data_IF_507427553872
#
_entry.id   IF_507427553872
#
_cell.length_a   1.000
_cell.length_b   1.000
_cell.length_c   1.000
_cell.angle_alpha   90.00
_cell.angle_beta   90.00
_cell.angle_gamma   90.00
#
_symmetry.space_group_name_H-M   'P 1'
#
loop_
_entity.id
_entity.type
_entity.pdbx_description
1 polymer ?
#
# COMPACT_ATOMS: atom_id res chain seq x y z
N UNK A 1 -45.52 55.71 -7.94
CA UNK A 1 -46.79 55.98 -7.84
C UNK A 1 -47.54 55.51 -6.85
N UNK A 2 -46.99 54.98 -5.44
CA UNK A 2 -47.19 55.97 -4.67
C UNK A 2 -48.39 56.54 -4.51
N UNK A 3 -48.42 56.88 -2.76
CA UNK A 3 -47.97 56.32 -1.21
C UNK A 3 -48.76 56.23 -0.46
N UNK A 4 -48.68 56.49 0.73
CA UNK A 4 -49.11 57.03 2.22
C UNK A 4 -49.87 55.86 3.25
N UNK A 5 -49.92 55.97 4.62
CA UNK A 5 -48.81 56.39 5.55
C UNK A 5 -48.38 55.38 6.56
N UNK A 6 -47.63 55.52 7.58
CA UNK A 6 -47.29 56.38 8.55
C UNK A 6 -48.42 56.28 9.95
N UNK A 7 -48.60 55.90 10.65
CA UNK A 7 -47.45 56.20 11.96
C UNK A 7 -48.09 55.81 13.08
N UNK A 8 -47.52 55.79 14.40
CA UNK A 8 -46.28 55.72 14.94
C UNK A 8 -46.20 55.24 16.57
N UNK A 9 -45.40 54.99 17.22
CA UNK A 9 -45.02 55.68 18.56
C UNK A 9 -45.23 55.09 19.93
N UNK A 10 -44.28 54.78 20.59
CA UNK A 10 -44.14 54.70 22.07
C UNK A 10 -44.75 52.96 23.05
N UNK A 11 -44.33 53.45 24.64
CA UNK A 11 -43.01 53.64 24.80
C UNK A 11 -42.88 52.16 25.98
N UNK A 12 -41.73 52.39 26.55
CA UNK A 12 -40.96 51.77 27.61
C UNK A 12 -42.17 51.32 28.87
N UNK A 13 -41.76 50.49 29.89
CA UNK A 13 -40.37 50.55 30.87
C UNK A 13 -40.26 48.77 31.39
N UNK A 14 -39.56 48.34 32.70
CA UNK A 14 -38.31 49.14 33.45
C UNK A 14 -37.03 48.01 33.73
N UNK A 15 -36.32 48.36 34.10
CA UNK A 15 -35.60 48.03 34.92
C UNK A 15 -35.30 48.17 36.10
N UNK A 16 -34.76 47.38 37.89
CA UNK A 16 -33.97 46.63 37.94
C UNK A 16 -33.67 45.86 38.90
N UNK A 17 -32.58 45.12 38.99
CA UNK A 17 -31.93 44.61 40.43
C UNK A 17 -32.61 43.68 41.70
N UNK A 18 -31.86 42.75 41.99
CA UNK A 18 -30.95 42.09 43.39
C UNK A 18 -31.68 41.74 44.27
N UNK A 19 -31.10 40.82 44.38
CA UNK A 19 -30.87 40.15 47.10
C UNK A 19 -31.26 38.77 46.57
N UNK A 20 -29.79 38.49 46.79
CA UNK A 20 -29.46 37.66 48.25
C UNK A 20 -30.38 37.16 49.84
N UNK A 21 -29.55 36.49 50.60
CA UNK A 21 -29.38 35.46 51.01
C UNK A 21 -30.78 34.71 51.57
N UNK A 22 -30.41 33.82 52.58
CA UNK A 22 -29.39 33.16 53.24
C UNK A 22 -29.42 31.97 53.98
N UNK A 23 -28.59 31.04 54.42
CA UNK A 23 -28.55 29.96 55.39
C UNK A 23 -29.45 29.33 55.76
N UNK A 24 -28.89 27.86 56.33
CA UNK A 24 -29.66 27.02 56.79
C UNK A 24 -29.20 25.50 57.14
N UNK A 25 -27.89 25.39 57.11
CA UNK A 25 -27.15 24.26 58.28
C UNK A 25 -27.61 23.00 58.40
N UNK A 26 -26.98 22.57 59.10
CA UNK A 26 -27.00 20.77 59.89
C UNK A 26 -27.03 19.39 58.23
N UNK A 27 -26.87 17.96 58.80
CA UNK A 27 -25.13 17.58 60.19
C UNK A 27 -24.74 16.89 59.22
N UNK A 28 -23.61 16.02 59.17
CA UNK A 28 -22.96 14.93 59.11
C UNK A 28 -22.35 14.25 60.53
N UNK A 29 -22.42 13.07 60.45
CA UNK A 29 -21.05 12.66 60.61
C UNK A 29 -20.56 11.01 60.37
N UNK A 30 -18.99 10.86 59.59
CA UNK A 30 -18.33 9.65 59.91
C UNK A 30 -18.45 7.94 59.76
N UNK A 31 -17.44 7.36 59.18
CA UNK A 31 -17.72 6.26 59.36
C UNK A 31 -17.01 5.68 57.76
N UNK A 32 -16.22 5.19 57.26
CA UNK A 32 -14.96 4.48 57.30
C UNK A 32 -14.59 3.42 57.29
N UNK A 33 -13.82 3.04 56.61
CA UNK A 33 -12.98 1.39 56.29
C UNK A 33 -14.66 0.51 55.67
N UNK A 34 -13.78 -0.39 55.01
CA UNK A 34 -12.57 -1.13 53.96
C UNK A 34 -12.46 -2.07 53.22
N UNK A 35 -11.60 -2.91 52.55
CA UNK A 35 -11.55 -4.16 51.60
C UNK A 35 -12.23 -4.09 50.57
N UNK A 36 -12.19 -4.33 49.19
CA UNK A 36 -10.76 -4.86 48.87
C UNK A 36 -10.97 -7.16 49.18
N UNK A 37 -10.89 -7.26 48.00
CA UNK A 37 -11.11 -8.86 47.64
C UNK A 37 -12.58 -9.34 47.85
N UNK A 38 -13.56 -9.77 47.19
CA UNK A 38 -13.13 -11.38 46.58
C UNK A 38 -14.42 -11.71 45.49
N UNK A 39 -13.42 -12.13 43.99
CA UNK A 39 -13.51 -13.38 43.75
C UNK A 39 -15.58 -13.92 43.32
N UNK A 40 -14.97 -13.98 42.04
CA UNK A 40 -16.21 -15.33 41.14
C UNK A 40 -17.70 -15.34 40.63
N UNK A 41 -18.17 -15.55 39.83
CA UNK A 41 -18.85 -16.44 38.94
C UNK A 41 -19.60 -16.14 37.81
N UNK A 42 -19.81 -16.58 36.50
CA UNK A 42 -20.62 -16.50 35.64
C UNK A 42 -20.97 -14.85 34.65
N UNK A 43 -20.76 -15.34 33.57
CA UNK A 43 -20.46 -16.01 32.71
C UNK A 43 -19.46 -16.18 31.44
N UNK A 44 -19.59 -17.19 30.79
CA UNK A 44 -18.15 -17.33 29.56
C UNK A 44 -18.85 -17.67 28.45
N UNK A 45 -18.18 -17.33 27.97
CA UNK A 45 -18.50 -17.93 26.23
C UNK A 45 -19.07 -16.14 25.19
N UNK A 46 -18.11 -15.60 24.41
CA UNK A 46 -17.28 -14.79 23.71
C UNK A 46 -16.32 -14.25 23.90
N UNK A 47 -14.75 -15.50 23.01
CA UNK A 47 -13.21 -14.56 23.26
C UNK A 47 -13.06 -14.88 22.41
N UNK A 48 -12.51 -14.67 21.02
CA UNK A 48 -11.69 -15.32 20.29
C UNK A 48 -11.62 -13.97 18.91
N UNK A 49 -10.43 -14.22 18.39
CA UNK A 49 -10.30 -13.67 17.08
C UNK A 49 -10.47 -11.93 17.33
N UNK A 50 -10.36 -10.95 18.21
CA UNK A 50 -9.55 -9.82 17.99
C UNK A 50 -7.92 -9.95 17.70
N UNK A 51 -7.59 -9.84 16.57
CA UNK A 51 -6.67 -10.41 16.05
C UNK A 51 -5.50 -8.84 15.87
N UNK A 52 -4.64 -8.83 16.95
CA UNK A 52 -3.56 -7.03 16.54
C UNK A 52 -3.25 -6.91 15.05
N UNK A 53 -3.79 -6.23 14.34
CA UNK A 53 -3.23 -6.00 13.47
C UNK A 53 -2.58 -4.21 13.36
N UNK A 54 -1.17 -4.09 14.39
CA UNK A 54 -0.40 -3.26 14.32
C UNK A 54 0.85 -3.62 14.47
N UNK A 55 1.42 -4.82 14.68
CA UNK A 55 2.71 -5.58 14.45
C UNK A 55 3.65 -5.65 13.03
N UNK A 56 3.08 -6.03 11.80
CA UNK A 56 3.85 -6.55 10.77
C UNK A 56 4.83 -5.45 9.96
N UNK A 57 4.03 -4.06 10.45
CA UNK A 57 4.74 -3.07 9.98
C UNK A 57 6.47 -2.39 10.85
N UNK A 58 6.53 -3.69 11.82
CA UNK A 58 7.71 -3.15 12.77
C UNK A 58 8.37 -4.39 12.45
N UNK A 59 8.49 -5.16 11.20
CA UNK A 59 8.96 -6.61 11.35
C UNK A 59 10.21 -6.39 10.25
N UNK A 60 10.17 -5.33 9.27
CA UNK A 60 10.74 -4.59 7.87
C UNK A 60 11.67 -4.02 8.77
N UNK A 61 11.46 -2.87 9.52
CA UNK A 61 12.21 -2.28 10.54
C UNK A 61 13.27 -2.87 11.33
N UNK A 62 12.69 -3.60 12.24
CA UNK A 62 13.68 -4.55 12.86
C UNK A 62 14.70 -5.31 12.39
N UNK A 63 14.49 -5.93 11.09
CA UNK A 63 15.29 -6.46 10.22
C UNK A 63 16.47 -5.56 9.28
N UNK A 64 16.27 -4.23 9.26
CA UNK A 64 16.92 -3.07 8.57
C UNK A 64 17.67 -2.56 10.01
N UNK A 65 17.50 -2.45 11.21
CA UNK A 65 18.42 -2.00 12.48
C UNK A 65 19.35 -3.52 12.66
N UNK A 66 18.85 -4.43 12.29
CA UNK A 66 19.90 -5.53 12.61
C UNK A 66 21.41 -5.39 11.38
N UNK A 67 20.89 -4.36 10.26
CA UNK A 67 22.04 -4.39 9.10
C UNK A 67 22.99 -3.08 9.70
N UNK A 68 22.36 -2.71 10.90
CA UNK A 68 23.65 -1.67 11.16
C UNK A 68 24.90 -2.02 11.78
N UNK A 69 24.79 -3.60 12.36
CA UNK A 69 26.26 -4.05 12.44
C UNK A 69 26.79 -4.74 11.22
N UNK A 70 27.03 -4.60 10.25
CA UNK A 70 28.10 -4.80 8.97
C UNK A 70 29.59 -4.23 9.82
N UNK A 71 30.16 -4.91 10.20
CA UNK A 71 31.22 -4.77 10.20
C UNK A 71 32.62 -4.44 9.05
N UNK A 72 33.29 -2.90 9.75
CA UNK A 72 33.43 -1.99 8.46
C UNK A 72 34.09 -3.06 7.60
N UNK A 73 33.60 -3.09 5.94
CA UNK A 73 34.27 -3.52 5.35
C UNK A 73 35.63 -3.36 4.65
N UNK A 74 36.20 -4.38 5.26
CA UNK A 74 37.70 -4.41 4.33
C UNK A 74 37.60 -4.11 3.11
N UNK A 75 38.49 -2.76 2.96
CA UNK A 75 38.65 -2.47 1.40
C UNK A 75 39.19 -3.51 0.18
N UNK A 76 38.57 -3.07 -0.69
CA UNK A 76 38.43 -4.33 -2.30
C UNK A 76 39.80 -4.87 -2.20
N UNK A 77 40.45 -5.77 -1.86
CA UNK A 77 41.65 -6.33 -2.32
C UNK A 77 40.62 -7.05 -3.96
N UNK A 78 41.80 -6.21 -5.03
CA UNK A 78 41.17 -6.82 -5.85
C UNK A 78 42.49 -7.61 -6.31
N UNK A 79 42.26 -8.93 -6.88
CA UNK A 79 43.22 -9.81 -7.00
C UNK A 79 44.07 -9.18 -7.90
N UNK A 80 45.90 -9.56 -8.01
CA UNK A 80 46.39 -9.03 -8.63
C UNK A 80 46.38 -9.70 -9.75
N UNK A 81 46.73 -9.02 -10.87
CA UNK A 81 46.45 -9.35 -12.78
C UNK A 81 46.92 -10.79 -12.99
N UNK A 82 45.88 -11.64 -12.97
CA UNK A 82 46.18 -13.18 -13.57
C UNK A 82 44.81 -14.21 -13.19
N UNK A 83 44.04 -13.77 -11.81
CA UNK A 83 43.00 -14.32 -11.84
C UNK A 83 41.83 -14.28 -12.41
N UNK A 84 41.58 -15.52 -13.14
CA UNK A 84 39.82 -15.62 -13.95
C UNK A 84 38.95 -15.37 -12.55
N UNK A 85 38.58 -13.65 -12.38
CA UNK A 85 37.40 -13.65 -11.63
C UNK A 85 36.37 -14.47 -12.08
N UNK A 86 36.08 -15.22 -10.99
CA UNK A 86 34.78 -16.39 -11.37
C UNK A 86 33.59 -15.80 -11.78
N UNK A 87 32.21 -15.86 -12.24
CA UNK A 87 31.20 -15.27 -12.95
C UNK A 87 30.39 -15.73 -11.53
N UNK A 88 30.74 -16.56 -10.89
CA UNK A 88 29.70 -16.82 -9.20
C UNK A 88 30.16 -15.71 -8.34
N UNK A 89 31.90 -15.44 -8.27
CA UNK A 89 32.18 -13.76 -7.45
C UNK A 89 31.08 -12.23 -7.81
N UNK A 90 31.16 -12.51 -9.33
CA UNK A 90 30.98 -11.26 -9.72
C UNK A 90 29.74 -11.02 -9.30
N UNK A 91 28.78 -12.51 -9.38
CA UNK A 91 26.91 -12.83 -8.90
C UNK A 91 26.98 -12.30 -7.39
N UNK A 92 28.09 -12.85 -6.50
CA UNK A 92 27.66 -12.83 -5.31
C UNK A 92 28.16 -11.34 -4.65
N UNK A 93 29.32 -10.67 -4.92
CA UNK A 93 29.77 -9.15 -5.34
C UNK A 93 28.50 -8.15 -5.73
N UNK A 94 27.79 -9.03 -6.94
CA UNK A 94 26.65 -7.71 -7.42
C UNK A 94 25.46 -7.50 -6.67
N UNK A 95 25.31 -8.80 -5.71
CA UNK A 95 23.74 -8.83 -5.05
C UNK A 95 24.63 -7.95 -3.37
N UNK A 96 26.01 -8.06 -3.40
CA UNK A 96 26.23 -7.52 -2.08
C UNK A 96 26.46 -6.30 -2.71
N UNK A 97 26.58 -5.56 -3.19
CA UNK A 97 26.53 -3.72 -3.49
C UNK A 97 25.23 -3.05 -3.94
N UNK A 98 24.45 -4.59 -4.07
CA UNK A 98 22.86 -4.02 -4.65
C UNK A 98 22.26 -4.02 -3.37
N UNK A 99 22.24 -4.41 -2.18
CA UNK A 99 21.68 -4.66 -0.84
C UNK A 99 22.33 -3.43 0.24
N UNK A 100 23.85 -2.87 -0.63
CA UNK A 100 24.48 -1.58 0.45
C UNK A 100 24.34 -0.68 -0.82
N UNK A 101 23.68 -0.50 -1.84
CA UNK A 101 23.62 0.69 -2.90
C UNK A 101 24.89 1.53 -2.90
N UNK A 102 25.75 0.67 -3.21
CA UNK A 102 27.34 1.20 -4.08
C UNK A 102 27.15 0.90 -5.18
N UNK A 103 26.37 2.23 -5.79
CA UNK A 103 26.55 2.49 -7.16
C UNK A 103 27.93 2.11 -8.02
N UNK A 104 28.67 2.30 -7.45
CA UNK A 104 30.57 2.03 -7.97
C UNK A 104 30.72 0.94 -7.88
N UNK A 105 30.35 -0.04 -7.01
CA UNK A 105 30.29 -1.30 -7.06
C UNK A 105 29.57 -1.97 -8.43
N UNK A 106 27.99 -1.50 -7.93
CA UNK A 106 26.82 -2.15 -9.04
C UNK A 106 27.73 -2.19 -10.48
N UNK A 107 28.19 -0.71 -11.00
CA UNK A 107 28.63 -0.69 -11.74
C UNK A 107 29.77 -0.75 -12.94
N UNK A 108 31.08 -1.49 -11.80
CA UNK A 108 32.11 -2.38 -11.81
C UNK A 108 31.63 -3.61 -12.34
N UNK A 109 30.67 -4.30 -11.55
CA UNK A 109 29.94 -5.49 -11.71
C UNK A 109 29.37 -5.66 -13.18
N UNK A 110 28.56 -4.93 -13.47
CA UNK A 110 27.75 -5.17 -14.55
C UNK A 110 28.45 -4.75 -15.59
N UNK A 111 29.72 -3.82 -15.86
CA UNK A 111 30.63 -3.70 -16.62
C UNK A 111 31.34 -4.74 -16.93
N UNK A 112 32.06 -5.42 -16.14
CA UNK A 112 32.28 -6.98 -15.76
C UNK A 112 31.72 -8.08 -16.46
N UNK A 113 30.57 -8.13 -16.27
CA UNK A 113 29.12 -9.10 -16.69
C UNK A 113 28.95 -8.69 -18.95
N UNK A 114 29.17 -7.65 -18.86
CA UNK A 114 29.45 -7.04 -19.98
C UNK A 114 29.72 -7.43 -20.80
N UNK A 115 31.03 -7.59 -20.23
CA UNK A 115 32.34 -8.13 -21.08
C UNK A 115 31.95 -9.63 -21.24
N UNK A 116 32.04 -10.30 -20.14
CA UNK A 116 31.64 -12.22 -19.88
C UNK A 116 30.32 -11.67 -21.18
N UNK A 117 29.46 -11.08 -20.99
CA UNK A 117 27.95 -11.63 -21.86
C UNK A 117 28.65 -11.95 -23.52
N UNK A 118 29.36 -11.13 -23.89
CA UNK A 118 30.36 -11.40 -25.01
C UNK A 118 30.54 -12.26 -25.81
N UNK A 119 31.63 -13.02 -24.55
CA UNK A 119 31.72 -14.18 -24.93
C UNK A 119 30.98 -15.22 -24.41
N UNK A 120 30.33 -15.97 -23.22
CA UNK A 120 29.57 -16.21 -22.45
C UNK A 120 28.38 -15.84 -21.96
N UNK A 121 27.17 -15.55 -23.31
CA UNK A 121 26.14 -15.63 -22.83
C UNK A 121 25.34 -15.82 -21.78
N UNK A 122 24.92 -17.45 -22.37
CA UNK A 122 24.23 -18.11 -21.67
C UNK A 122 24.71 -18.59 -20.60
N UNK A 123 25.63 -18.79 -19.93
CA UNK A 123 26.37 -18.80 -18.63
C UNK A 123 26.04 -17.45 -18.28
N UNK A 124 26.16 -16.18 -18.39
CA UNK A 124 25.82 -14.96 -17.56
C UNK A 124 24.52 -15.07 -17.30
N UNK A 125 23.06 -15.03 -18.38
CA UNK A 125 21.70 -15.20 -18.16
C UNK A 125 21.36 -15.95 -16.79
N UNK A 126 21.80 -17.12 -17.31
CA UNK A 126 21.92 -18.38 -16.57
C UNK A 126 22.23 -17.93 -14.52
N UNK A 127 23.54 -17.49 -14.64
CA UNK A 127 23.98 -16.85 -13.29
C UNK A 127 23.13 -16.22 -12.77
N UNK A 128 22.87 -15.07 -13.05
CA UNK A 128 21.84 -14.49 -13.19
C UNK A 128 20.38 -14.35 -12.45
N UNK A 129 19.78 -15.41 -12.96
CA UNK A 129 18.39 -15.75 -12.81
C UNK A 129 18.99 -16.89 -12.03
N UNK A 130 19.88 -17.65 -11.66
CA UNK A 130 20.16 -18.77 -10.22
C UNK A 130 20.99 -18.60 -9.88
N UNK A 131 21.47 -17.24 -8.88
CA UNK A 131 21.91 -17.35 -7.84
C UNK A 131 21.01 -16.49 -7.42
N UNK A 132 20.15 -16.46 -6.16
CA UNK A 132 19.56 -16.15 -4.97
C UNK A 132 20.25 -15.63 -4.12
N UNK A 133 20.02 -14.58 -3.25
CA UNK A 133 20.14 -14.15 -1.90
C UNK A 133 19.81 -15.03 -1.05
N UNK A 134 20.20 -14.80 0.52
CA UNK A 134 19.47 -15.45 1.72
C UNK A 134 18.08 -15.55 1.45
N UNK A 135 17.65 -14.69 1.13
CA UNK A 135 15.84 -14.91 0.91
C UNK A 135 15.24 -15.31 -0.42
N UNK A 136 16.45 -15.85 -1.08
CA UNK A 136 15.84 -16.28 -2.21
C UNK A 136 15.34 -15.36 -3.60
N UNK A 137 15.98 -14.20 -3.31
CA UNK A 137 16.10 -12.87 -4.37
C UNK A 137 17.55 -12.98 -5.04
N UNK A 138 16.69 -13.22 -6.55
CA UNK A 138 17.87 -12.40 -7.56
C UNK A 138 18.38 -11.34 -8.31
N UNK A 139 18.95 -11.33 -8.26
CA UNK A 139 20.26 -9.70 -8.46
C UNK A 139 18.46 -8.36 -9.13
N UNK A 140 17.96 -8.69 -9.86
CA UNK A 140 17.06 -7.69 -10.35
C UNK A 140 15.79 -8.12 -9.51
N UNK A 141 15.12 -8.71 -8.18
CA UNK A 141 14.68 -8.37 -7.39
C UNK A 141 15.16 -7.31 -6.08
N UNK A 142 16.52 -7.43 -5.73
CA UNK A 142 17.13 -6.26 -5.05
C UNK A 142 17.12 -5.00 -6.01
N UNK A 143 17.72 -5.26 -7.08
CA UNK A 143 18.14 -4.03 -7.90
C UNK A 143 16.58 -3.10 -7.58
N UNK A 144 15.72 -3.79 -8.40
CA UNK A 144 14.08 -3.37 -8.04
C UNK A 144 13.85 -2.86 -7.00
N UNK A 145 14.49 -3.00 -6.06
CA UNK A 145 13.77 -2.39 -4.90
C UNK A 145 14.98 -0.96 -4.48
N UNK A 146 16.01 -1.36 -4.64
CA UNK A 146 17.83 -0.28 -4.00
C UNK A 146 17.99 0.40 -5.11
N UNK A 147 18.21 0.19 -6.49
CA UNK A 147 18.86 0.77 -7.03
C UNK A 147 18.19 1.66 -8.40
N UNK A 148 19.33 2.52 -9.16
CA UNK A 148 18.38 3.02 -10.30
C UNK A 148 18.18 2.31 -11.73
N UNK A 149 16.93 2.83 -12.59
CA UNK A 149 16.50 2.03 -13.59
C UNK A 149 17.77 1.86 -14.53
N UNK A 150 18.62 2.91 -14.70
CA UNK A 150 19.76 2.19 -15.32
C UNK A 150 20.44 0.89 -15.07
N UNK A 151 20.63 0.42 -13.57
CA UNK A 151 20.83 -0.81 -13.54
C UNK A 151 20.31 -1.89 -14.13
N UNK A 152 18.33 -1.66 -13.75
CA UNK A 152 17.15 -2.07 -14.03
C UNK A 152 17.57 -2.77 -15.65
N UNK A 153 17.89 -1.40 -17.11
CA UNK A 153 17.80 -1.65 -18.05
C UNK A 153 19.01 -2.69 -18.48
N UNK A 154 20.41 -2.41 -17.86
CA UNK A 154 21.67 -3.17 -17.90
C UNK A 154 21.17 -4.65 -17.25
N UNK A 155 20.61 -4.96 -16.32
CA UNK A 155 20.38 -6.57 -15.98
C UNK A 155 19.22 -7.06 -17.16
N UNK A 156 18.39 -6.46 -17.81
CA UNK A 156 17.33 -6.85 -18.85
C UNK A 156 18.08 -6.89 -19.68
N UNK A 157 19.09 -6.51 -20.44
CA UNK A 157 19.95 -6.27 -21.26
C UNK A 157 20.80 -7.52 -21.34
N UNK A 158 21.51 -8.02 -20.14
CA UNK A 158 22.25 -9.06 -20.08
C UNK A 158 21.06 -10.32 -19.77
N UNK A 159 20.20 -9.90 -19.96
CA UNK A 159 19.30 -11.49 -19.87
C UNK A 159 18.71 -11.76 -18.14
N UNK A 160 18.35 -11.06 -17.25
CA UNK A 160 17.54 -11.54 -16.25
C UNK A 160 16.53 -11.26 -16.50
N UNK A 161 15.80 -12.13 -16.00
CA UNK A 161 14.01 -13.00 -16.43
C UNK A 161 13.26 -11.70 -14.89
N UNK A 162 12.42 -10.50 -15.54
CA UNK A 162 11.23 -10.21 -14.78
C UNK A 162 10.32 -11.03 -14.55
N UNK A 163 10.22 -12.13 -14.86
CA UNK A 163 8.90 -13.06 -14.45
C UNK A 163 9.49 -14.26 -13.48
N UNK A 164 10.28 -14.03 -13.17
CA UNK A 164 10.59 -14.82 -11.52
C UNK A 164 10.53 -14.22 -10.55
N UNK A 165 9.50 -15.21 -9.80
CA UNK A 165 9.01 -14.69 -8.78
C UNK A 165 10.06 -15.45 -7.71
N UNK A 166 10.08 -14.31 -6.23
CA UNK A 166 10.92 -15.07 -5.09
C UNK A 166 9.90 -15.95 -4.31
N UNK A 167 10.44 -17.07 -3.77
CA UNK A 167 9.86 -18.26 -2.83
C UNK A 167 9.32 -17.67 -1.85
N UNK A 168 8.97 -16.28 -1.04
CA UNK A 168 8.82 -16.14 0.46
C UNK A 168 7.27 -15.64 -0.10
N UNK A 169 7.31 -14.42 -0.86
CA UNK A 169 5.65 -13.95 -1.28
C UNK A 169 5.37 -14.53 -2.93
N UNK A 170 5.76 -14.96 -3.48
CA UNK A 170 5.64 -14.99 -4.96
C UNK A 170 5.83 -13.41 -5.57
N UNK A 171 6.30 -12.72 -5.07
CA UNK A 171 6.62 -11.25 -5.77
C UNK A 171 7.77 -11.31 -6.76
N UNK A 172 7.20 -10.75 -7.70
CA UNK A 172 8.33 -9.91 -9.19
C UNK A 172 9.05 -9.04 -8.57
N UNK A 173 9.72 -9.18 -9.79
CA UNK A 173 10.69 -7.95 -9.34
C UNK A 173 10.05 -6.45 -9.69
N UNK A 174 8.99 -6.36 -9.98
CA UNK A 174 8.15 -5.82 -10.45
C UNK A 174 7.42 -5.23 -9.02
N UNK A 175 6.58 -6.03 -8.35
CA UNK A 175 6.00 -6.13 -6.64
C UNK A 175 7.00 -5.35 -6.24
N UNK A 176 8.57 -5.85 -6.45
CA UNK A 176 9.38 -5.26 -5.21
C UNK A 176 10.10 -4.19 -5.57
N UNK A 177 9.45 -3.23 -6.75
CA UNK A 177 9.71 -1.78 -7.45
C UNK A 177 8.53 -0.95 -6.76
N UNK A 178 7.18 -0.88 -6.40
CA UNK A 178 5.95 -1.11 -6.51
C UNK A 178 6.52 -0.55 -4.61
N UNK A 179 7.19 -1.07 -3.93
CA UNK A 179 7.31 -1.23 -2.47
C UNK A 179 7.89 0.04 -1.75
N UNK A 180 9.07 0.62 -2.70
CA UNK A 180 10.05 1.42 -2.52
C UNK A 180 9.04 2.98 -2.29
N UNK A 181 9.74 3.37 -1.30
CA UNK A 181 9.22 4.83 -1.15
C UNK A 181 9.35 5.46 -2.32
N UNK A 182 10.52 5.76 -2.46
CA UNK A 182 11.00 6.59 -3.66
C UNK A 182 11.44 6.05 -4.75
N UNK A 183 11.21 7.24 -6.32
CA UNK A 183 11.78 6.76 -7.43
C UNK A 183 11.37 5.46 -7.89
N UNK A 184 10.15 5.54 -7.31
CA UNK A 184 9.62 4.11 -8.06
C UNK A 184 9.22 4.24 -9.52
N UNK A 185 8.22 5.14 -10.17
CA UNK A 185 8.05 4.56 -11.56
C UNK A 185 9.57 4.77 -12.86
N UNK A 186 10.47 5.27 -12.51
CA UNK A 186 11.42 5.14 -13.90
C UNK A 186 11.46 3.25 -13.48
N UNK A 187 11.56 3.62 -12.33
CA UNK A 187 12.08 1.37 -12.56
C UNK A 187 10.98 0.78 -12.37
N UNK A 188 9.70 1.17 -11.88
CA UNK A 188 8.54 0.43 -12.38
C UNK A 188 8.77 0.55 -14.46
N UNK A 189 8.89 1.53 -14.85
CA UNK A 189 8.91 1.64 -16.41
C UNK A 189 10.20 1.45 -17.19
N UNK A 190 10.69 1.05 -16.53
CA UNK A 190 12.58 0.37 -16.86
C UNK A 190 11.70 -0.90 -16.89
N UNK A 191 11.40 -2.23 -15.95
CA UNK A 191 11.04 -3.33 -15.95
C UNK A 191 9.94 -3.89 -16.73
N UNK A 192 8.76 -2.48 -17.17
CA UNK A 192 7.75 -3.23 -17.98
C UNK A 192 7.98 -2.57 -19.76
N UNK A 193 8.78 -1.56 -19.52
CA UNK A 193 9.31 -1.43 -21.02
C UNK A 193 9.74 -3.06 -21.59
N UNK A 194 9.56 -3.55 -21.99
CA UNK A 194 9.83 -4.44 -23.36
C UNK A 194 8.80 -5.45 -23.60
N UNK A 195 8.80 -6.56 -24.32
CA UNK A 195 7.97 -7.56 -25.08
C UNK A 195 7.63 -8.64 -23.71
N UNK A 196 7.67 -8.00 -22.87
CA UNK A 196 7.52 -9.17 -21.17
C UNK A 196 6.50 -8.24 -20.15
N UNK A 197 6.44 -7.19 -20.67
CA UNK A 197 5.84 -5.78 -19.78
C UNK A 197 4.01 -6.24 -19.31
N UNK A 198 3.09 -6.55 -20.77
CA UNK A 198 2.05 -7.45 -20.23
C UNK A 198 1.52 -8.32 -19.36
N UNK A 199 2.36 -9.39 -19.55
CA UNK A 199 2.59 -10.34 -18.82
C UNK A 199 3.22 -9.75 -17.06
N UNK A 200 4.12 -9.16 -17.22
CA UNK A 200 4.53 -8.80 -16.08
C UNK A 200 3.71 -8.19 -14.99
N UNK A 201 2.45 -6.94 -15.50
CA UNK A 201 1.61 -6.18 -15.13
C UNK A 201 0.54 -6.72 -14.37
N UNK A 202 0.38 -8.02 -14.91
CA UNK A 202 -0.99 -8.41 -14.57
C UNK A 202 -0.78 -9.98 -13.76
N UNK A 203 0.72 -10.55 -13.56
CA UNK A 203 0.62 -11.62 -12.62
C UNK A 203 0.76 -11.01 -11.05
N UNK A 204 0.13 -12.97 -10.73
CA UNK A 204 -0.36 -12.47 -9.28
C UNK A 204 0.89 -12.68 -8.17
N UNK A 205 1.32 -12.32 -7.34
CA UNK A 205 2.11 -13.04 -5.67
C UNK A 205 0.92 -13.73 -5.32
N UNK A 206 1.68 -14.44 -3.78
CA UNK A 206 0.63 -15.94 -3.31
C UNK A 206 -0.47 -15.18 -2.55
N UNK A 207 -0.29 -13.67 -2.36
CA UNK A 207 -1.92 -13.33 -1.81
C UNK A 207 -2.55 -12.74 -3.11
N UNK A 208 -2.76 -13.26 -4.39
CA UNK A 208 -3.34 -12.75 -5.63
C UNK A 208 -3.13 -11.03 -5.68
N UNK A 209 -2.22 -10.51 -5.07
CA UNK A 209 -2.07 -8.79 -5.84
C UNK A 209 -1.10 -9.32 -6.69
N UNK A 210 -1.85 -8.11 -7.97
CA UNK A 210 -0.82 -7.29 -8.90
C UNK A 210 -0.01 -6.67 -8.53
N UNK A 211 1.06 -5.77 -9.39
CA UNK A 211 1.83 -4.86 -8.87
C UNK A 211 1.53 -3.62 -8.51
N UNK A 212 -0.13 -3.71 -9.15
CA UNK A 212 -0.83 -2.54 -9.31
C UNK A 212 -1.62 -2.17 -7.74
N UNK A 213 -1.47 -3.31 -7.12
CA UNK A 213 -2.37 -3.81 -6.27
C UNK A 213 -1.32 -3.31 -4.94
N UNK A 214 -0.12 -4.37 -5.20
CA UNK A 214 0.71 -3.58 -3.75
C UNK A 214 1.22 -2.17 -4.23
N UNK A 215 1.39 -1.48 -5.59
CA UNK A 215 1.51 -0.30 -5.45
C UNK A 215 0.89 0.63 -4.58
N UNK A 216 -0.49 0.32 -4.70
CA UNK A 216 -1.80 1.29 -4.04
C UNK A 216 -1.77 0.67 -2.54
N UNK A 217 -1.39 -0.50 -2.20
CA UNK A 217 -1.07 -1.05 -0.54
C UNK A 217 0.27 -0.12 0.24
N UNK A 218 1.14 -0.11 -0.32
CA UNK A 218 2.40 1.12 0.02
C UNK A 218 1.26 2.21 -0.21
N UNK A 219 1.12 2.71 -1.36
CA UNK A 219 0.24 4.38 -1.33
C UNK A 219 1.51 4.74 -2.29
N UNK A 220 1.76 4.35 -3.03
CA UNK A 220 2.92 4.64 -3.97
C UNK A 220 2.52 4.86 -5.43
N UNK A 221 2.00 6.87 -5.34
CA UNK A 221 1.22 7.38 -6.50
C UNK A 221 2.49 6.73 -7.97
N UNK A 222 3.74 7.34 -7.79
CA UNK A 222 4.42 7.08 -8.85
C UNK A 222 4.54 5.80 -9.27
N UNK A 223 4.78 4.47 -8.84
CA UNK A 223 4.41 3.16 -9.31
C UNK A 223 3.29 2.98 -10.27
N UNK A 224 2.04 3.82 -9.85
CA UNK A 224 0.57 3.29 -9.60
C UNK A 224 0.40 4.60 -11.22
N UNK A 225 1.12 5.44 -11.49
CA UNK A 225 1.13 5.95 -12.65
C UNK A 225 2.25 5.58 -13.60
N UNK A 226 3.42 4.70 -13.38
CA UNK A 226 3.89 4.26 -14.04
C UNK A 226 3.42 2.92 -14.87
N UNK A 227 2.40 2.24 -13.51
CA UNK A 227 1.80 0.52 -14.24
C UNK A 227 0.81 1.01 -15.50
N UNK A 228 -0.17 2.43 -14.67
CA UNK A 228 -1.29 2.64 -15.78
C UNK A 228 -0.89 2.74 -17.00
N UNK A 229 0.74 3.14 -18.22
CA UNK A 229 0.75 3.12 -18.87
C UNK A 229 0.85 1.95 -19.80
N UNK A 230 0.76 0.86 -19.19
CA UNK A 230 0.17 -0.28 -19.81
C UNK A 230 -0.75 -1.34 -19.06
N UNK A 231 -1.92 -1.46 -19.98
CA UNK A 231 -3.08 -2.45 -19.59
C UNK A 231 -3.44 -1.70 -18.31
N UNK A 232 -4.35 -0.15 -18.42
CA UNK A 232 -4.92 0.16 -17.24
C UNK A 232 -6.12 -0.08 -17.10
N UNK A 233 -6.65 -0.36 -17.87
CA UNK A 233 -8.52 -0.83 -17.62
C UNK A 233 -8.26 -2.37 -17.06
N UNK A 234 -7.52 -3.17 -17.27
CA UNK A 234 -7.25 -4.75 -16.92
C UNK A 234 -6.82 -4.41 -15.28
N UNK A 235 -5.73 -3.49 -15.35
CA UNK A 235 -5.32 -3.46 -13.47
C UNK A 235 -6.34 -2.64 -12.95
N UNK A 236 -7.05 -1.62 -13.23
CA UNK A 236 -7.92 -0.87 -12.53
C UNK A 236 -8.90 -1.89 -12.47
N UNK A 237 -9.74 -2.96 -13.09
CA UNK A 237 -10.73 -3.56 -12.80
C UNK A 237 -10.87 -5.03 -12.51
N UNK A 238 -9.46 -5.16 -12.28
CA UNK A 238 -9.04 -6.41 -11.71
C UNK A 238 -9.31 -6.77 -9.91
N UNK A 239 -9.96 -8.21 -10.13
CA UNK A 239 -10.69 -8.28 -9.16
C UNK A 239 -10.09 -9.45 -7.72
N UNK A 240 -9.59 -9.58 -6.64
CA UNK A 240 -8.70 -10.43 -6.18
C UNK A 240 -9.88 -11.10 -5.00
N UNK A 241 -9.43 -12.54 -5.48
CA UNK A 241 -10.47 -13.66 -5.58
C UNK A 241 -10.57 -13.53 -3.37
N UNK A 242 -8.98 -14.17 -3.23
CA UNK A 242 -9.01 -14.12 -1.67
C UNK A 242 -8.95 -12.84 -0.87
N UNK A 243 -9.88 -11.60 -1.19
CA UNK A 243 -10.39 -10.91 -0.74
C UNK A 243 -11.46 -10.25 -1.59
N UNK A 244 -12.37 -11.12 -1.39
CA UNK A 244 -13.83 -11.62 -1.80
C UNK A 244 -14.06 -10.60 -3.48
N UNK A 245 -13.35 -10.53 -4.04
CA UNK A 245 -13.33 -10.18 -5.41
C UNK A 245 -13.54 -8.43 -5.34
N UNK A 246 -12.78 -8.16 -4.24
CA UNK A 246 -12.84 -6.63 -4.09
C UNK A 246 -11.57 -5.94 -5.43
N UNK A 247 -12.01 -4.69 -5.99
CA UNK A 247 -10.53 -4.20 -6.23
C UNK A 247 -10.08 -3.32 -5.95
N UNK A 248 -8.79 -2.66 -6.64
CA UNK A 248 -8.00 -1.98 -5.72
C UNK A 248 -8.76 -0.96 -4.79
N UNK A 249 -10.08 -0.25 -5.49
CA UNK A 249 -10.71 0.96 -4.74
C UNK A 249 -11.42 0.49 -3.81
N UNK A 250 -12.01 -0.96 -3.91
CA UNK A 250 -12.76 -1.27 -3.13
C UNK A 250 -11.97 -1.72 -1.57
N UNK A 251 -10.57 -1.72 -2.02
CA UNK A 251 -9.75 -2.16 -0.85
C UNK A 251 -8.87 -1.18 -0.59
N UNK A 252 -8.72 0.40 -0.89
CA UNK A 252 -8.32 1.41 -0.61
C UNK A 252 -9.58 2.32 0.21
N UNK A 253 -11.06 1.50 -0.16
CA UNK A 253 -11.94 2.53 0.81
C UNK A 253 -12.00 1.71 1.82
N UNK A 254 -11.90 0.67 2.23
CA UNK A 254 -11.72 -0.23 3.32
C UNK A 254 -10.56 0.60 4.53
N UNK A 255 -9.50 0.87 3.95
CA UNK A 255 -8.48 1.57 4.61
C UNK A 255 -9.02 2.76 5.13
N UNK A 256 -9.77 3.72 4.65
CA UNK A 256 -10.33 4.69 4.67
C UNK A 256 -9.45 5.70 3.57
N UNK A 257 -8.80 5.52 3.07
CA UNK A 257 -7.54 6.45 2.19
C UNK A 257 -8.06 7.37 0.75
N UNK A 258 -9.14 8.21 1.58
CA UNK A 258 -9.80 9.79 0.87
C UNK A 258 -8.91 9.91 -0.63
N UNK A 259 -7.64 10.22 -0.38
CA UNK A 259 -6.53 11.12 -1.47
C UNK A 259 -6.23 9.36 -2.49
N UNK A 260 -6.39 8.27 -1.79
CA UNK A 260 -6.08 7.25 -3.20
C UNK A 260 -7.38 7.04 -3.39
N UNK A 261 -8.56 7.35 -3.22
CA UNK A 261 -10.13 7.09 -3.44
C UNK A 261 -9.96 7.70 -4.25
N UNK A 262 -9.58 9.30 -4.80
CA UNK A 262 -9.56 10.44 -5.70
C UNK A 262 -8.77 10.26 -6.52
N UNK A 263 -7.11 9.80 -6.22
CA UNK A 263 -6.62 8.90 -7.44
C UNK A 263 -6.82 8.29 -7.86
N UNK A 264 -7.79 7.19 -7.53
CA UNK A 264 -7.54 5.98 -8.34
C UNK A 264 -9.14 6.54 -9.57
N UNK A 265 -10.13 7.19 -8.86
CA UNK A 265 -10.97 7.37 -9.47
C UNK A 265 -10.66 8.26 -11.17
N UNK A 266 -9.74 9.63 -10.34
CA UNK A 266 -9.42 10.52 -11.85
C UNK A 266 -8.29 9.40 -12.50
N UNK A 267 -7.78 8.53 -12.59
CA UNK A 267 -7.12 7.69 -12.92
C UNK A 267 -8.30 6.81 -13.98
N UNK A 268 -9.49 6.51 -13.92
CA UNK A 268 -10.52 6.05 -14.55
C UNK A 268 -11.13 4.67 -13.96
N UNK A 269 -10.41 4.84 -12.19
CA UNK A 269 -11.41 3.32 -11.77
C UNK A 269 -12.99 3.60 -11.68
N UNK A 270 -13.39 2.18 -12.09
CA UNK A 270 -14.82 2.20 -12.31
C UNK A 270 -15.82 2.09 -11.04
N UNK A 271 -16.36 3.45 -10.64
CA UNK A 271 -17.06 3.27 -8.87
C UNK A 271 -17.94 2.24 -8.87
N UNK A 272 -18.71 2.10 -9.77
CA UNK A 272 -20.16 0.74 -10.01
C UNK A 272 -19.61 -0.53 -9.80
N UNK A 273 -18.49 -1.39 -9.99
CA UNK A 273 -17.60 -2.08 -9.80
C UNK A 273 -18.34 -2.93 -8.57
N UNK A 274 -19.12 -4.04 -8.46
CA UNK A 274 -19.30 -4.61 -7.13
C UNK A 274 -18.39 -6.05 -7.09
N UNK A 275 -17.86 -6.18 -5.85
CA UNK A 275 -17.06 -7.62 -5.54
C UNK A 275 -17.90 -8.64 -5.36
N UNK A 276 -17.64 -9.99 -4.95
CA UNK A 276 -18.22 -11.10 -5.04
C UNK A 276 -19.29 -11.12 -3.72
N UNK A 277 -19.02 -10.33 -2.41
CA UNK A 277 -20.48 -9.49 -1.96
C UNK A 277 -21.39 -8.65 -2.60
N UNK A 278 -21.35 -8.69 -3.79
CA UNK A 278 -22.53 -7.40 -4.41
C UNK A 278 -21.98 -6.16 -3.63
N UNK A 279 -20.69 -5.80 -2.56
CA UNK A 279 -20.81 -4.60 -2.50
C UNK A 279 -20.08 -3.44 -3.74
N UNK A 280 -20.50 -2.25 -4.01
CA UNK A 280 -19.88 -1.17 -4.67
C UNK A 280 -18.96 -0.42 -3.65
N UNK A 281 -17.94 0.11 -4.11
CA UNK A 281 -17.01 1.39 -3.03
C UNK A 281 -17.90 2.09 -2.26
N UNK A 282 -18.73 2.50 -2.94
CA UNK A 282 -19.95 3.59 -1.90
C UNK A 282 -20.88 2.84 -0.71
N UNK A 283 -20.90 1.60 -1.14
CA UNK A 283 -21.76 0.72 0.14
C UNK A 283 -20.69 0.54 1.25
N UNK A 284 -18.81 -0.05 0.88
CA UNK A 284 -17.73 0.30 1.79
C UNK A 284 -18.10 1.82 2.68
N UNK A 285 -18.10 2.75 1.86
CA UNK A 285 -17.43 4.32 2.04
C UNK A 285 -18.65 4.34 3.08
N UNK A 286 -20.08 4.35 2.35
CA UNK A 286 -21.18 4.11 3.88
C UNK A 286 -21.03 3.82 4.76
N UNK A 287 -20.93 2.46 4.80
CA UNK A 287 -20.77 1.42 6.30
C UNK A 287 -19.62 1.94 6.70
N UNK A 288 -18.54 2.41 6.14
CA UNK A 288 -17.41 2.68 7.20
C UNK A 288 -17.30 4.38 7.94
N UNK A 289 -18.37 4.97 7.82
CA UNK A 289 -18.81 6.26 8.04
C UNK A 289 -18.30 7.39 7.48
N UNK A 290 -17.25 7.30 6.18
CA UNK A 290 -16.19 7.69 5.40
C UNK A 290 -17.18 9.12 4.83
N UNK A 291 -17.92 10.58 5.59
CA UNK A 291 -18.21 11.52 4.77
C UNK A 291 -17.71 12.04 3.88
N UNK A 292 -16.30 12.59 4.31
CA UNK A 292 -15.51 13.16 2.90
C UNK A 292 -15.40 12.68 1.76
N UNK A 293 -15.56 10.87 1.81
CA UNK A 293 -15.24 9.82 0.57
C UNK A 293 -16.58 10.20 0.17
N UNK A 294 -17.71 10.02 1.00
CA UNK A 294 -19.30 9.91 0.55
C UNK A 294 -19.48 11.03 -0.67
N UNK A 295 -19.14 12.25 0.45
CA UNK A 295 -19.38 13.55 -0.60
C UNK A 295 -18.59 13.34 -1.87
N UNK A 296 -17.56 13.32 -1.67
CA UNK A 296 -16.32 13.08 -3.34
C UNK A 296 -17.24 12.07 -3.85
N UNK A 297 -17.62 10.91 -3.79
CA UNK A 297 -18.06 9.91 -4.77
C UNK A 297 -19.29 10.41 -5.17
N UNK A 298 -20.31 11.26 -4.05
CA UNK A 298 -21.53 11.73 -5.11
C UNK A 298 -21.45 12.91 -5.89
N UNK A 299 -19.77 13.71 -5.55
CA UNK A 299 -19.87 14.55 -6.81
C UNK A 299 -19.63 14.07 -7.97
N UNK A 300 -19.38 12.59 -8.05
CA UNK A 300 -18.82 12.30 -9.13
C UNK A 300 -19.82 11.66 -9.92
N UNK A 301 -21.29 11.54 -8.92
CA UNK A 301 -22.71 11.09 -9.43
C UNK A 301 -22.69 11.36 -11.05
N UNK A 302 -22.40 12.40 -11.80
CA UNK A 302 -22.95 12.92 -13.11
C UNK A 302 -21.56 12.88 -13.99
N UNK A 303 -20.04 12.39 -13.49
CA UNK A 303 -19.08 12.17 -14.54
C UNK A 303 -19.11 10.89 -14.93
N UNK A 304 -19.28 9.45 -13.62
CA UNK A 304 -19.46 7.76 -13.80
C UNK A 304 -20.29 7.58 -13.82
N UNK A 305 -21.38 8.29 -14.15
CA UNK A 305 -22.58 7.93 -13.88
C UNK A 305 -23.24 6.92 -12.42
N UNK A 306 -22.64 7.54 -11.30
CA UNK A 306 -22.92 6.87 -9.92
C UNK A 306 -24.19 5.93 -10.04
N UNK A 307 -24.01 4.59 -10.09
CA UNK A 307 -25.65 3.77 -9.64
C UNK A 307 -25.92 3.48 -8.02
N UNK A 308 -26.65 4.23 -7.41
CA UNK A 308 -26.76 3.40 -6.01
C UNK A 308 -28.01 3.25 -5.77
N UNK A 309 -28.76 2.64 -6.59
CA UNK A 309 -29.93 1.16 -6.67
C UNK A 309 -29.03 -0.22 -6.63
N UNK A 310 -27.92 -0.44 -7.36
CA UNK A 310 -27.27 -1.31 -6.92
C UNK A 310 -27.26 -1.66 -5.20
N UNK A 311 -27.32 -3.25 -5.23
CA UNK A 311 -27.70 -4.14 -4.10
C UNK A 311 -26.38 -4.51 -3.81
N UNK A 312 -26.22 -4.59 -2.46
CA UNK A 312 -25.21 -5.31 -1.79
C UNK A 312 -25.75 -7.14 -1.88
N UNK A 313 -24.77 -7.94 -1.88
CA UNK A 313 -25.86 -9.21 -1.48
C UNK A 313 -26.34 -9.54 -0.01
N UNK A 314 -25.71 -8.53 0.72
CA UNK A 314 -26.01 -8.57 2.35
C UNK A 314 -27.32 -7.66 2.95
N UNK A 315 -27.98 -7.03 1.67
CA UNK A 315 -29.51 -6.80 1.38
C UNK A 315 -30.68 -8.14 1.58
N UNK A 316 -30.54 -8.57 2.14
CA UNK A 316 -32.07 -9.24 2.76
C UNK A 316 -33.32 -8.43 2.21
N UNK A 317 -34.24 -9.37 1.12
CA UNK A 317 -35.41 -8.41 0.39
C UNK A 317 -36.03 -7.97 1.68
N UNK A 318 -36.36 -6.78 2.00
CA UNK A 318 -36.80 -6.22 2.66
C UNK A 318 -38.49 -6.26 2.46
N UNK A 319 -38.71 -7.29 2.82
CA UNK A 319 -40.65 -7.45 2.60
C UNK A 319 -40.67 -6.62 3.27
N UNK A 320 -41.41 -5.65 2.59
CA UNK A 320 -42.20 -4.52 3.21
C UNK A 320 -43.22 -5.13 4.12
N UNK A 321 -43.52 -4.65 5.34
CA UNK A 321 -44.76 -5.01 6.05
C UNK A 321 -46.30 -4.80 4.67
N UNK A 322 -46.79 -5.10 4.77
CA UNK A 322 -48.33 -4.55 3.85
C UNK A 322 -49.20 -4.19 4.99
#
# INVERSE_FOLDING_TARGET
MDPILLSDVNTADEDPSLEESTVGINEAPAGAATAAATVAATAAATAAAAVDVSTEASLDVRLLERSRVVKKAAPLHLPASGEVLVPEEIGQTLLRSLKTADEVAIDRCLSLLEFLFKQQPEEVKQRLNTIPDESGQNALHIAAFSSSAGTIRRLLELGADPLLAEPVLGHLPVHRACTRRMGAGPVVLALISGTVGESTVLSQDEAEYIPFWTAAEERNISAMEALLTLLPDAQLTYKNSARKGDTVLHHVARRKELNMIKTLIMSGAAINTANLDGQTVTHIVAATGQVDALEFLLSQRHAQQLDLDLTDSVRHPKQLPM
#
